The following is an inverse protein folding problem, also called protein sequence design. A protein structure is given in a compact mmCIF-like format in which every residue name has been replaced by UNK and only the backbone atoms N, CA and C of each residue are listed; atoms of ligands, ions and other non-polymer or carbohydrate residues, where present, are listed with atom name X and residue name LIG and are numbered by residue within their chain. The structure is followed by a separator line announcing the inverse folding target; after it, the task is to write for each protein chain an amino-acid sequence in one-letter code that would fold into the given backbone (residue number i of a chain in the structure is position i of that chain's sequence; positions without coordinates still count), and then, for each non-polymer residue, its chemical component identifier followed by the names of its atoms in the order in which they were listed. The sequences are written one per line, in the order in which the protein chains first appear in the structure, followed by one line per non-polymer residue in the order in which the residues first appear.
data_IF_459412133600
#
_entry.id   IF_459412133600
#
_cell.length_a   1.000
_cell.length_b   1.000
_cell.length_c   1.000
_cell.angle_alpha   90.00
_cell.angle_beta   90.00
_cell.angle_gamma   90.00
#
_symmetry.space_group_name_H-M   'P 1'
#
loop_
_entity.id
_entity.type
_entity.pdbx_description
1 polymer ?
#
# COMPACT_ATOMS: atom_id res chain seq x y z
N UNK A 1 -23.45 2.56 -9.32
CA UNK A 1 -24.01 1.47 -10.09
C UNK A 1 -23.04 0.64 -11.15
N UNK A 2 -22.51 -0.45 -11.11
CA UNK A 2 -22.11 -1.51 -11.95
C UNK A 2 -22.39 -1.65 -13.47
N UNK A 3 -21.02 -1.04 -14.03
CA UNK A 3 -21.96 -1.62 -15.69
C UNK A 3 -20.53 -2.24 -16.07
N UNK A 4 -21.63 -3.49 -16.73
CA UNK A 4 -20.87 -4.56 -17.51
C UNK A 4 -20.14 -4.13 -18.85
N UNK A 5 -18.95 -3.77 -18.59
CA UNK A 5 -18.61 -3.67 -20.47
C UNK A 5 -18.28 -4.98 -20.99
N UNK A 6 -19.06 -5.37 -21.98
CA UNK A 6 -18.57 -6.59 -22.82
C UNK A 6 -17.72 -6.32 -23.95
N UNK A 7 -16.39 -6.44 -24.09
CA UNK A 7 -15.37 -6.78 -24.90
C UNK A 7 -15.38 -8.06 -25.81
N UNK A 8 -15.33 -8.05 -26.82
CA UNK A 8 -14.97 -9.03 -28.00
C UNK A 8 -13.30 -9.65 -27.17
N UNK A 9 -12.84 -10.44 -26.35
CA UNK A 9 -11.85 -11.12 -26.73
C UNK A 9 -11.66 -12.35 -27.19
N UNK A 10 -9.81 -12.61 -27.64
CA UNK A 10 -9.54 -14.09 -27.89
C UNK A 10 -10.02 -14.87 -27.05
N UNK A 11 -9.71 -16.04 -27.94
CA UNK A 11 -9.92 -17.41 -26.81
C UNK A 11 -9.46 -17.23 -25.85
N UNK A 12 -9.79 -17.81 -24.69
CA UNK A 12 -9.06 -17.74 -23.37
C UNK A 12 -9.28 -16.56 -22.73
N UNK A 13 -10.18 -15.49 -22.76
CA UNK A 13 -10.84 -14.56 -21.52
C UNK A 13 -11.80 -15.17 -20.44
N UNK A 14 -11.31 -15.29 -19.62
CA UNK A 14 -12.69 -15.12 -18.48
C UNK A 14 -13.81 -14.41 -18.96
N UNK A 15 -14.66 -14.60 -18.47
CA UNK A 15 -15.91 -14.27 -18.19
C UNK A 15 -16.12 -12.80 -17.45
N UNK A 16 -15.25 -12.55 -16.62
CA UNK A 16 -14.87 -11.04 -15.82
C UNK A 16 -13.29 -11.19 -15.40
N UNK A 17 -12.80 -10.49 -15.95
CA UNK A 17 -11.03 -10.48 -15.66
C UNK A 17 -10.79 -9.44 -15.01
N UNK A 18 -11.48 -8.04 -15.03
CA UNK A 18 -10.77 -7.00 -13.82
C UNK A 18 -12.24 -5.94 -13.45
N UNK A 19 -12.18 -5.11 -12.88
CA UNK A 19 -13.31 -4.10 -11.73
C UNK A 19 -12.20 -2.91 -12.23
N UNK A 20 -12.95 -2.13 -12.70
CA UNK A 20 -13.10 -0.36 -12.60
C UNK A 20 -13.91 0.05 -11.81
N UNK A 21 -13.40 0.93 -10.80
CA UNK A 21 -13.90 1.41 -9.57
C UNK A 21 -13.28 2.60 -9.72
N UNK A 22 -14.37 3.75 -9.61
CA UNK A 22 -14.05 5.46 -9.37
C UNK A 22 -14.25 5.45 -8.04
N UNK A 23 -13.24 6.35 -7.42
CA UNK A 23 -12.55 6.62 -6.04
C UNK A 23 -12.10 7.63 -5.78
N UNK A 24 -12.51 8.39 -4.63
CA UNK A 24 -12.04 9.87 -4.64
C UNK A 24 -10.54 9.90 -5.16
N UNK A 25 -10.27 10.80 -5.71
CA UNK A 25 -9.13 11.32 -6.26
C UNK A 25 -8.70 10.52 -7.60
N UNK A 26 -9.57 9.77 -8.37
CA UNK A 26 -9.10 8.29 -9.63
C UNK A 26 -10.10 7.58 -9.62
N UNK A 27 -9.48 6.59 -10.39
CA UNK A 27 -9.76 5.57 -10.90
C UNK A 27 -8.98 4.28 -10.63
N UNK A 28 -9.32 3.05 -9.88
CA UNK A 28 -8.99 1.99 -9.27
C UNK A 28 -9.24 0.94 -10.42
N UNK A 29 -8.25 0.14 -11.06
CA UNK A 29 -8.36 -0.83 -11.71
C UNK A 29 -7.43 -2.00 -11.28
N UNK A 30 -8.50 -3.52 -11.05
CA UNK A 30 -8.22 -4.69 -10.45
C UNK A 30 -8.15 -5.81 -11.28
N UNK A 31 -7.37 -6.58 -11.35
CA UNK A 31 -7.40 -8.40 -11.68
C UNK A 31 -8.14 -8.96 -10.91
N UNK A 32 -9.30 -9.50 -11.14
CA UNK A 32 -9.81 -10.08 -10.72
C UNK A 32 -10.15 -11.62 -11.36
N UNK A 33 -9.47 -11.82 -12.34
CA UNK A 33 -9.30 -13.22 -12.80
C UNK A 33 -8.83 -14.48 -12.75
N UNK A 34 -9.03 -15.14 -12.06
CA UNK A 34 -7.77 -16.45 -11.17
C UNK A 34 -7.09 -17.55 -12.69
N UNK A 35 -7.47 -16.94 -13.63
CA UNK A 35 -6.67 -17.85 -14.94
C UNK A 35 -5.98 -16.99 -15.86
N UNK A 36 -6.22 -15.80 -16.26
CA UNK A 36 -5.62 -14.67 -16.61
C UNK A 36 -4.75 -13.69 -16.66
N UNK A 37 -3.69 -12.89 -17.00
CA UNK A 37 -3.03 -11.49 -16.71
C UNK A 37 -3.78 -10.49 -17.34
N UNK A 38 -4.31 -9.31 -16.59
CA UNK A 38 -4.31 -7.96 -17.17
C UNK A 38 -3.05 -7.34 -17.05
N UNK A 39 -2.84 -6.42 -17.98
CA UNK A 39 -2.04 -5.78 -17.77
C UNK A 39 -2.51 -3.89 -17.78
N UNK A 40 -1.54 -2.75 -17.28
CA UNK A 40 -2.34 -1.59 -17.69
C UNK A 40 -0.97 -1.01 -18.09
N UNK A 41 -1.09 -0.63 -19.18
CA UNK A 41 0.07 0.22 -20.13
C UNK A 41 -0.80 1.95 -19.95
N UNK A 42 0.33 2.97 -20.01
CA UNK A 42 0.29 4.43 -19.94
C UNK A 42 1.94 5.12 -20.87
N UNK A 43 1.53 5.90 -20.76
CA UNK A 43 2.89 6.60 -21.02
C UNK A 43 4.43 6.02 -20.40
N UNK A 44 5.01 5.40 -21.53
CA UNK A 44 6.08 4.92 -20.55
C UNK A 44 5.94 3.46 -19.78
N UNK A 45 4.76 3.00 -19.42
CA UNK A 45 5.22 1.69 -18.37
C UNK A 45 4.15 0.71 -19.07
N UNK A 46 4.22 -0.74 -19.15
CA UNK A 46 3.51 -1.55 -18.90
C UNK A 46 3.51 -2.54 -17.78
N UNK A 47 2.59 -2.56 -16.91
CA UNK A 47 2.71 -3.39 -15.54
C UNK A 47 1.68 -4.76 -15.65
N UNK A 48 2.07 -6.14 -15.15
CA UNK A 48 1.23 -6.55 -15.14
C UNK A 48 0.32 -6.43 -13.49
N UNK A 49 -1.14 -6.49 -13.63
CA UNK A 49 -2.05 -6.20 -12.55
C UNK A 49 -1.75 -7.26 -11.90
N UNK A 50 -1.71 -7.28 -10.26
CA UNK A 50 -1.71 -8.33 -9.37
C UNK A 50 -3.24 -9.03 -8.89
N UNK A 51 -3.47 -9.92 -9.47
CA UNK A 51 -4.34 -11.01 -8.82
C UNK A 51 -4.74 -10.59 -7.87
N UNK A 52 -6.13 -10.27 -7.33
CA UNK A 52 -7.04 -10.08 -6.35
C UNK A 52 -7.52 -11.89 -5.93
N UNK A 53 -6.85 -12.36 -4.75
CA UNK A 53 -7.83 -13.30 -4.06
C UNK A 53 -9.10 -13.44 -3.73
N UNK A 54 -9.89 -14.47 -3.82
CA UNK A 54 -11.45 -14.19 -3.56
C UNK A 54 -12.15 -13.00 -2.51
N UNK A 55 -13.01 -12.81 -3.00
CA UNK A 55 -14.36 -11.84 -2.73
C UNK A 55 -14.48 -10.75 -1.58
N UNK A 56 -14.76 -9.92 -2.38
CA UNK A 56 -15.25 -8.71 -1.67
C UNK A 56 -14.49 -7.25 -1.60
N UNK A 57 -13.06 -7.24 -1.50
CA UNK A 57 -12.43 -6.35 -0.90
C UNK A 57 -11.31 -5.58 -1.90
N UNK A 58 -11.19 -4.19 -2.81
CA UNK A 58 -9.92 -4.15 -3.45
C UNK A 58 -8.89 -3.91 -2.75
N UNK A 59 -8.07 -5.41 -2.39
CA UNK A 59 -6.68 -5.30 -1.45
C UNK A 59 -5.76 -4.93 -2.23
N UNK A 60 -6.03 -5.27 -4.11
CA UNK A 60 -4.62 -4.90 -4.94
C UNK A 60 -5.81 -5.07 -5.98
N UNK A 61 -4.47 -3.35 -7.34
CA UNK A 61 -5.40 -3.06 -8.33
C UNK A 61 -4.32 -1.69 -8.39
N UNK A 62 -4.09 -1.19 -9.35
CA UNK A 62 -3.88 -0.29 -9.76
C UNK A 62 -4.79 1.25 -9.72
N UNK A 63 -3.81 2.20 -9.36
CA UNK A 63 -4.76 3.84 -9.37
C UNK A 63 -4.24 4.48 -10.33
N UNK A 64 -5.39 5.19 -10.72
CA UNK A 64 -4.81 6.18 -11.99
C UNK A 64 -5.75 7.41 -11.26
N UNK A 65 -4.50 8.55 -10.95
CA UNK A 65 -5.18 9.82 -10.10
C UNK A 65 -5.49 10.95 -11.22
N UNK A 66 -4.68 10.63 -12.42
CA UNK A 66 -4.96 11.78 -13.19
C UNK A 66 -4.20 11.26 -15.01
N UNK A 67 -5.00 11.11 -15.98
CA UNK A 67 -4.42 10.34 -17.31
C UNK A 67 -4.77 9.54 -17.39
N UNK A 68 -4.37 8.92 -18.92
CA UNK A 68 -4.91 7.88 -19.54
C UNK A 68 -4.41 6.41 -18.86
N UNK A 69 -5.26 5.37 -18.74
CA UNK A 69 -4.57 3.73 -18.58
C UNK A 69 -5.74 3.41 -19.53
N UNK A 70 -4.50 2.66 -20.36
CA UNK A 70 -4.87 1.40 -21.32
C UNK A 70 -4.69 0.10 -20.45
N UNK A 71 -6.41 -0.68 -20.50
CA UNK A 71 -6.35 -1.90 -19.76
C UNK A 71 -6.43 -3.07 -20.48
N UNK A 72 -5.88 -3.70 -20.05
CA UNK A 72 -5.99 -5.59 -21.27
C UNK A 72 -5.28 -6.55 -21.05
N UNK A 73 -5.27 -7.51 -21.83
CA UNK A 73 -4.65 -9.07 -21.74
C UNK A 73 -3.42 -8.60 -22.68
N UNK A 74 -2.56 -9.28 -22.93
CA UNK A 74 -1.74 -9.09 -23.58
C UNK A 74 -2.15 -8.76 -25.27
N UNK A 75 -2.58 -10.11 -24.93
CA UNK A 75 -3.14 -10.00 -26.61
C UNK A 75 -3.81 -8.37 -27.12
N UNK A 76 -5.55 -8.22 -26.20
CA UNK A 76 -5.76 -6.40 -26.68
C UNK A 76 -4.35 -5.91 -26.46
N UNK A 77 -3.52 -5.68 -25.90
CA UNK A 77 -3.35 -4.22 -25.82
C UNK A 77 -1.76 -4.67 -27.29
N UNK A 78 -1.80 -5.74 -27.48
CA UNK A 78 -0.56 -6.25 -28.92
C UNK A 78 -1.82 -5.90 -30.19
N UNK A 79 -2.68 -6.24 -30.24
CA UNK A 79 -4.09 -6.24 -31.15
C UNK A 79 -4.53 -4.51 -31.26
N UNK A 80 -3.74 -3.52 -30.28
CA UNK A 80 -4.45 -1.97 -30.47
C UNK A 80 -5.93 -2.07 -29.85
N UNK A 81 -6.89 -3.32 -29.29
CA UNK A 81 -7.98 -2.68 -28.60
C UNK A 81 -8.24 -2.68 -27.10
N UNK A 82 -7.24 -2.33 -26.42
CA UNK A 82 -7.59 -2.26 -24.88
C UNK A 82 -8.91 -1.28 -24.48
N UNK A 83 -9.46 -1.84 -22.92
CA UNK A 83 -10.06 -0.46 -22.39
C UNK A 83 -9.43 0.71 -21.91
N UNK A 84 -9.68 2.06 -22.34
CA UNK A 84 -8.90 3.48 -22.30
C UNK A 84 -9.59 3.82 -20.69
N UNK A 85 -9.01 3.83 -19.61
CA UNK A 85 -9.48 4.61 -18.62
C UNK A 85 -8.87 5.90 -18.62
N UNK A 86 -9.27 7.08 -18.42
CA UNK A 86 -9.10 8.32 -18.74
C UNK A 86 -9.72 8.94 -17.44
N UNK A 87 -9.07 9.49 -16.33
CA UNK A 87 -9.29 10.37 -15.31
C UNK A 87 -8.70 11.65 -15.74
N UNK A 88 -9.63 12.60 -15.28
CA UNK A 88 -9.26 14.16 -15.44
C UNK A 88 -9.01 14.51 -14.02
N UNK A 89 -7.45 14.60 -14.50
CA UNK A 89 -7.15 15.07 -12.08
C UNK A 89 -8.50 16.83 -12.39
N UNK A 90 -8.15 16.82 -11.18
CA UNK A 90 -8.91 17.72 -10.20
C UNK A 90 -7.29 18.71 -9.87
N UNK A 91 -7.52 19.31 -11.13
CA UNK A 91 -6.38 20.70 -10.60
C UNK A 91 -7.45 22.12 -9.81
N UNK A 92 -6.54 21.45 -8.31
CA UNK A 92 -6.64 22.82 -7.31
C UNK A 92 -6.53 23.90 -7.93
N UNK A 93 -7.48 24.84 -7.71
CA UNK A 93 -7.89 26.05 -8.26
C UNK A 93 -6.76 26.72 -6.89
N UNK A 94 -5.51 27.03 -7.84
CA UNK A 94 -4.78 28.45 -7.11
C UNK A 94 -5.08 29.43 -8.16
N UNK A 95 -5.48 30.52 -7.93
CA UNK A 95 -5.68 31.67 -8.39
C UNK A 95 -4.18 31.92 -9.28
N UNK A 96 -4.54 32.41 -10.54
CA UNK A 96 -4.18 33.67 -11.16
C UNK A 96 -2.53 33.99 -11.58
N UNK A 97 -2.16 33.36 -12.62
CA UNK A 97 -1.39 34.05 -14.03
C UNK A 97 0.29 34.64 -13.50
N UNK A 98 0.60 33.30 -13.71
CA UNK A 98 2.43 33.49 -14.76
C UNK A 98 2.31 33.09 -15.94
N UNK A 99 2.79 33.06 -16.84
CA UNK A 99 3.91 33.37 -18.04
C UNK A 99 3.87 31.57 -18.12
N UNK A 100 3.58 31.21 -18.95
CA UNK A 100 3.74 29.54 -20.10
C UNK A 100 5.32 29.81 -20.81
N UNK A 101 6.63 30.01 -20.10
CA UNK A 101 8.00 29.42 -20.66
C UNK A 101 8.22 28.62 -19.34
N UNK A 102 9.25 27.57 -19.66
CA UNK A 102 10.84 26.84 -18.94
C UNK A 102 10.35 26.46 -17.82
N UNK A 103 9.72 25.29 -17.68
CA UNK A 103 10.50 24.37 -16.40
C UNK A 103 9.76 22.83 -17.15
N UNK A 104 10.93 22.43 -17.86
CA UNK A 104 11.08 20.43 -18.15
C UNK A 104 10.88 20.02 -16.59
N UNK A 105 9.95 19.46 -16.24
CA UNK A 105 10.48 18.76 -15.36
C UNK A 105 11.11 17.13 -15.92
N UNK A 106 12.25 17.33 -15.81
CA UNK A 106 13.14 16.27 -15.91
C UNK A 106 13.13 15.45 -15.02
N UNK A 107 12.15 13.74 -15.07
CA UNK A 107 11.71 13.36 -13.18
C UNK A 107 10.75 12.83 -13.22
N UNK A 108 10.09 11.92 -14.55
CA UNK A 108 9.56 11.03 -14.46
C UNK A 108 10.08 9.59 -13.92
N UNK A 109 10.60 9.98 -13.08
CA UNK A 109 10.77 8.38 -12.16
C UNK A 109 9.30 7.69 -11.79
N UNK A 110 8.78 6.70 -12.78
CA UNK A 110 7.41 6.15 -12.52
C UNK A 110 8.00 4.95 -11.35
N UNK A 111 8.11 5.19 -10.38
CA UNK A 111 8.43 4.77 -9.08
C UNK A 111 7.50 3.53 -8.60
N UNK A 112 7.52 1.96 -8.92
CA UNK A 112 6.61 1.26 -8.59
C UNK A 112 6.27 1.17 -6.69
N UNK A 113 5.23 1.43 -6.49
CA UNK A 113 4.44 1.46 -5.26
C UNK A 113 4.97 0.46 -4.42
N UNK A 114 5.72 0.95 -3.37
CA UNK A 114 6.32 0.19 -2.47
C UNK A 114 5.13 -0.96 -1.63
N UNK A 115 4.93 -2.41 -2.26
CA UNK A 115 4.12 -3.09 -1.33
C UNK A 115 4.78 -3.96 0.04
N UNK A 116 3.87 -3.83 0.88
CA UNK A 116 4.11 -4.70 2.26
C UNK A 116 3.26 -5.98 2.47
N UNK A 117 3.84 -6.84 1.89
CA UNK A 117 2.65 -8.41 2.35
C UNK A 117 2.47 -7.82 3.88
N UNK A 118 0.70 -8.25 4.01
CA UNK A 118 -0.24 -8.21 5.10
C UNK A 118 0.50 -9.66 6.55
N UNK A 119 1.16 -10.71 5.53
CA UNK A 119 1.97 -11.68 6.10
C UNK A 119 2.96 -11.13 6.84
N UNK A 120 3.99 -10.34 6.74
CA UNK A 120 5.33 -10.12 7.57
C UNK A 120 5.14 -9.49 8.71
N UNK A 121 6.17 -9.30 9.46
CA UNK A 121 6.73 -8.77 10.68
C UNK A 121 6.72 -7.11 10.23
N UNK A 122 6.81 -6.89 8.90
CA UNK A 122 7.60 -5.93 8.18
C UNK A 122 6.38 -5.06 8.34
N UNK A 123 5.36 -5.79 7.22
CA UNK A 123 3.81 -4.62 7.55
C UNK A 123 3.41 -4.60 9.54
N UNK A 124 3.13 -5.83 10.31
CA UNK A 124 2.79 -5.57 11.10
C UNK A 124 3.31 -4.47 11.93
N UNK A 125 4.77 -3.79 11.93
CA UNK A 125 5.41 -2.82 12.31
C UNK A 125 4.98 -1.36 11.87
N UNK A 126 4.79 -1.33 10.50
CA UNK A 126 4.22 -0.63 9.71
C UNK A 126 2.50 0.19 10.02
N UNK A 127 2.39 -1.02 10.58
CA UNK A 127 0.62 -0.85 10.72
C UNK A 127 0.47 -0.10 12.09
N UNK A 128 1.40 -0.91 13.11
CA UNK A 128 1.74 -0.52 14.59
C UNK A 128 1.90 1.13 14.58
N UNK A 129 2.99 1.48 13.87
CA UNK A 129 4.02 2.59 13.96
C UNK A 129 2.63 3.96 13.05
N UNK A 130 1.58 3.73 12.10
CA UNK A 130 0.82 4.42 11.09
C UNK A 130 -0.40 4.76 12.13
N UNK A 131 -0.53 3.76 12.78
CA UNK A 131 -1.95 3.29 13.32
C UNK A 131 -2.41 4.87 14.18
N UNK A 132 -1.94 5.94 14.70
CA UNK A 132 -1.98 6.70 15.28
C UNK A 132 -2.66 7.83 14.27
N UNK A 133 -2.17 7.83 13.48
CA UNK A 133 -2.58 9.12 12.31
C UNK A 133 -3.45 8.26 11.64
N UNK A 134 -3.54 6.84 11.38
CA UNK A 134 -5.20 6.14 10.67
C UNK A 134 -6.18 6.27 11.43
N UNK A 135 -6.07 6.24 12.92
CA UNK A 135 -6.98 6.61 13.75
C UNK A 135 -7.64 8.28 13.75
N UNK A 136 -6.40 9.20 13.40
CA UNK A 136 -6.41 10.26 13.80
C UNK A 136 -6.65 11.18 12.71
N UNK A 137 -6.75 11.26 11.75
CA UNK A 137 -6.22 11.71 10.29
C UNK A 137 -6.31 13.34 10.73
N UNK A 138 -6.15 14.37 11.69
CA UNK A 138 -5.43 15.62 11.90
C UNK A 138 -4.26 15.60 12.50
N UNK A 139 -3.39 14.44 12.83
CA UNK A 139 -2.08 13.63 13.12
C UNK A 139 -1.59 14.82 14.19
N UNK A 140 -2.58 14.62 15.36
CA UNK A 140 -2.51 15.60 16.73
C UNK A 140 -1.80 14.47 18.20
N UNK A 141 -1.91 13.28 17.49
CA UNK A 141 -1.03 12.20 17.96
C UNK A 141 -0.12 11.67 18.05
N UNK A 142 0.97 11.74 19.00
CA UNK A 142 2.24 11.30 18.46
C UNK A 142 2.86 10.34 17.88
N UNK A 143 3.84 9.78 17.18
CA UNK A 143 4.24 9.05 16.53
C UNK A 143 4.60 7.89 17.79
N UNK A 144 4.00 6.41 17.63
CA UNK A 144 4.98 5.65 18.88
C UNK A 144 5.86 5.32 18.75
N UNK A 145 7.26 5.30 19.70
CA UNK A 145 7.97 4.90 20.11
C UNK A 145 8.49 3.64 19.62
N UNK A 146 9.90 3.23 19.38
CA UNK A 146 9.93 1.60 19.04
C UNK A 146 9.24 0.59 20.11
N UNK A 147 9.82 0.80 21.67
CA UNK A 147 8.94 0.10 22.37
C UNK A 147 7.47 0.08 22.74
N UNK A 148 6.83 1.27 22.56
CA UNK A 148 5.65 1.00 22.37
C UNK A 148 4.99 0.56 21.33
N UNK A 149 5.23 0.37 19.81
CA UNK A 149 5.53 -0.05 18.36
C UNK A 149 5.23 -1.73 19.21
N UNK A 150 6.35 -1.80 19.81
CA UNK A 150 6.54 -3.71 20.26
C UNK A 150 5.43 -3.86 21.13
N UNK A 151 5.09 -2.92 22.26
CA UNK A 151 4.26 -3.46 23.53
C UNK A 151 2.64 -3.43 22.68
N UNK A 152 2.41 -2.55 21.38
CA UNK A 152 1.24 -3.02 20.79
C UNK A 152 1.32 -3.88 19.89
N UNK A 153 2.40 -4.52 19.68
CA UNK A 153 2.43 -5.44 18.33
C UNK A 153 2.48 -6.88 19.56
N UNK A 154 2.27 -6.96 20.75
CA UNK A 154 2.31 -7.88 21.81
C UNK A 154 0.91 -8.17 22.00
N UNK A 155 0.42 -6.74 22.61
CA UNK A 155 -0.93 -6.44 23.02
C UNK A 155 -1.95 -7.22 22.10
N UNK A 156 -2.20 -6.98 20.26
CA UNK A 156 -2.58 -7.02 19.61
C UNK A 156 -2.79 -8.21 18.67
N UNK A 157 -1.77 -9.34 19.61
CA UNK A 157 -1.52 -10.38 18.92
C UNK A 157 -1.72 -11.77 20.03
N UNK A 158 -2.29 -10.91 21.00
CA UNK A 158 -2.61 -11.49 22.05
C UNK A 158 -1.51 -12.27 22.90
N UNK A 159 -0.34 -12.01 23.00
CA UNK A 159 1.35 -12.66 23.28
C UNK A 159 1.42 -12.26 24.94
N UNK A 160 0.35 -12.72 25.78
CA UNK A 160 -0.02 -12.23 27.28
C UNK A 160 1.10 -12.35 28.12
N UNK A 161 1.43 -13.63 28.01
CA UNK A 161 2.79 -13.91 28.69
C UNK A 161 4.06 -13.14 28.13
N UNK A 162 4.15 -12.84 26.97
CA UNK A 162 5.16 -12.03 26.57
C UNK A 162 4.97 -10.16 27.14
N UNK A 163 3.84 -10.18 26.96
CA UNK A 163 3.69 -8.54 27.48
C UNK A 163 3.85 -8.62 28.90
N UNK A 164 3.55 -9.53 29.94
CA UNK A 164 4.07 -9.52 30.87
C UNK A 164 5.38 -9.54 31.35
N UNK A 165 5.88 -10.34 30.82
CA UNK A 165 7.57 -10.83 30.74
C UNK A 165 8.43 -9.12 30.02
N UNK A 166 7.63 -8.67 28.97
CA UNK A 166 7.95 -7.29 28.57
C UNK A 166 8.12 -5.98 29.98
N UNK A 167 7.32 -5.95 30.31
CA UNK A 167 6.80 -5.09 31.38
C UNK A 167 7.92 -5.27 32.50
N UNK A 168 8.04 -6.27 32.94
CA UNK A 168 8.79 -6.71 34.14
C UNK A 168 10.30 -6.70 33.46
N UNK A 169 11.07 -7.25 32.51
CA UNK A 169 12.46 -7.87 32.18
C UNK A 169 12.86 -6.70 31.10
N UNK A 170 13.58 -5.78 31.55
CA UNK A 170 14.49 -4.52 30.40
C UNK A 170 15.25 -5.26 29.75
N UNK A 171 15.79 -6.12 29.58
CA UNK A 171 16.83 -7.13 28.90
C UNK A 171 15.78 -7.40 27.71
N UNK A 172 14.66 -7.65 28.33
CA UNK A 172 13.80 -8.77 27.01
C UNK A 172 13.11 -7.51 26.61
N UNK A 173 12.59 -6.12 26.87
CA UNK A 173 12.02 -5.20 26.18
C UNK A 173 13.27 -4.24 25.36
N UNK A 174 14.56 -4.22 25.87
CA UNK A 174 15.40 -3.41 24.79
C UNK A 174 15.74 -4.43 23.64
N UNK A 175 15.45 -6.00 23.75
CA UNK A 175 15.59 -6.93 22.76
C UNK A 175 14.92 -6.72 21.77
N UNK A 176 13.25 -6.34 22.29
CA UNK A 176 12.07 -6.88 21.25
C UNK A 176 12.04 -5.35 20.67
N UNK A 177 12.64 -3.90 20.96
CA UNK A 177 12.89 -2.85 20.86
C UNK A 177 13.92 -2.61 20.01
N UNK A 178 14.87 -3.17 19.96
CA UNK A 178 15.92 -3.66 19.11
C UNK A 178 15.37 -4.43 17.56
N UNK A 179 14.39 -5.27 17.65
CA UNK A 179 13.88 -5.42 16.27
C UNK A 179 13.03 -5.19 15.37
N UNK A 180 12.30 -4.60 16.33
CA UNK A 180 11.10 -3.34 15.74
C UNK A 180 11.85 -2.34 14.56
N UNK A 181 12.91 -1.78 15.96
CA UNK A 181 14.06 -0.61 15.06
C UNK A 181 15.05 -1.36 13.65
N UNK A 182 15.03 -2.65 13.65
CA UNK A 182 15.73 -2.78 12.51
C UNK A 182 14.48 -2.54 11.43
N UNK A 183 13.39 -3.05 11.88
CA UNK A 183 12.07 -3.39 10.59
C UNK A 183 12.04 -1.77 10.25
N UNK A 184 12.15 -0.78 11.37
CA UNK A 184 12.07 0.71 11.08
C UNK A 184 13.45 1.10 10.01
N UNK A 185 14.03 0.70 10.42
CA UNK A 185 15.31 1.04 9.58
C UNK A 185 15.28 0.21 8.22
N UNK A 186 14.86 -1.09 8.11
CA UNK A 186 14.40 -1.99 6.68
C UNK A 186 12.90 -0.73 5.48
N UNK A 187 12.40 -0.54 6.72
CA UNK A 187 11.03 0.44 6.04
C UNK A 187 11.84 1.70 5.43
N UNK A 188 12.40 2.30 6.19
CA UNK A 188 13.61 3.72 6.02
C UNK A 188 14.01 3.61 4.12
N UNK A 189 14.94 2.37 4.41
CA UNK A 189 15.54 1.90 3.04
C UNK A 189 14.67 1.66 2.18
N UNK A 190 13.37 1.03 2.39
CA UNK A 190 12.89 0.80 1.25
C UNK A 190 12.06 1.64 0.59
N UNK A 191 11.59 2.91 1.30
CA UNK A 191 10.93 4.29 0.78
C UNK A 191 12.52 4.75 0.06
N UNK A 192 13.36 4.91 0.69
CA UNK A 192 14.74 5.53 -0.20
C UNK A 192 14.75 4.96 -1.61
N UNK A 193 15.12 3.80 -1.56
CA UNK A 193 15.72 2.77 -2.54
C UNK A 193 14.21 2.96 -3.90
N UNK A 194 13.37 3.19 -3.81
CA UNK A 194 11.86 3.51 -4.03
C UNK A 194 11.32 4.52 -4.97
N UNK A 195 12.68 5.73 -4.02
CA UNK A 195 12.57 7.14 -4.74
C UNK A 195 11.37 7.82 -4.25
N UNK A 196 10.24 7.11 -3.15
CA UNK A 196 9.10 8.20 -2.88
C UNK A 196 9.41 8.91 -1.95
N UNK A 197 10.31 9.88 -1.78
CA UNK A 197 10.44 10.88 -1.02
C UNK A 197 11.85 12.02 -2.49
N UNK A 198 11.36 12.95 -2.23
CA UNK A 198 12.64 13.83 -3.12
C UNK A 198 14.19 13.64 -2.59
N UNK A 199 15.22 13.86 -3.09
CA UNK A 199 16.07 13.17 -2.91
C UNK A 199 16.70 14.36 -1.56
N UNK A 200 15.74 15.74 -1.59
CA UNK A 200 16.84 16.75 -0.55
C UNK A 200 15.52 16.53 0.83
N UNK A 201 15.37 15.45 0.81
CA UNK A 201 14.45 15.43 1.89
C UNK A 201 14.79 14.94 3.34
N UNK A 202 14.67 15.26 4.27
CA UNK A 202 15.32 14.45 5.41
C UNK A 202 13.98 13.38 5.87
N UNK A 203 14.67 12.01 5.81
CA UNK A 203 13.42 11.08 6.54
C UNK A 203 13.81 10.78 8.28
N UNK A 204 12.34 12.19 8.38
CA UNK A 204 12.13 11.95 10.06
C UNK A 204 11.05 10.85 10.03
N UNK A 205 10.43 10.25 11.53
CA UNK A 205 9.70 9.37 11.40
C UNK A 205 8.09 9.78 11.07
N UNK A 206 7.73 11.27 11.12
CA UNK A 206 6.52 11.84 10.54
C UNK A 206 6.84 11.53 8.76
N UNK A 207 7.90 11.94 8.10
CA UNK A 207 8.29 11.80 7.14
C UNK A 207 7.86 10.59 6.47
N UNK A 208 8.18 9.56 7.28
CA UNK A 208 8.29 8.10 6.83
C UNK A 208 7.11 7.56 7.07
N UNK A 209 5.57 7.59 7.88
CA UNK A 209 4.93 7.33 8.15
C UNK A 209 3.42 8.39 7.49
N UNK A 210 4.04 9.23 7.17
CA UNK A 210 3.14 10.49 5.97
C UNK A 210 3.54 9.37 4.58
N UNK A 211 4.74 8.94 4.20
CA UNK A 211 4.68 8.14 2.86
C UNK A 211 3.66 7.23 3.13
N UNK A 212 4.08 6.20 3.77
CA UNK A 212 3.44 4.82 4.08
C UNK A 212 1.83 4.92 4.01
N UNK A 213 1.12 6.34 4.24
CA UNK A 213 -0.20 6.16 4.28
C UNK A 213 -0.38 6.66 3.26
N UNK A 214 -0.04 8.04 2.67
CA UNK A 214 -0.39 8.93 1.44
C UNK A 214 0.04 8.05 -0.07
N UNK A 215 0.55 7.08 0.05
CA UNK A 215 0.87 6.52 -0.99
C UNK A 215 0.15 5.07 -0.98
N UNK A 216 -1.05 4.87 0.34
CA UNK A 216 -1.41 3.85 0.19
C UNK A 216 -0.31 2.20 0.88
N UNK A 217 0.13 2.28 1.12
CA UNK A 217 1.14 1.14 1.58
C UNK A 217 0.70 0.71 2.79
N UNK A 218 -0.15 1.37 3.91
CA UNK A 218 -0.44 1.23 5.03
C UNK A 218 -2.04 2.26 4.89
N UNK A 219 -3.38 1.64 5.08
CA UNK A 219 -4.19 2.18 4.97
C UNK A 219 -5.35 1.70 6.39
N UNK A 220 -6.25 3.03 6.00
CA UNK A 220 -6.99 3.07 7.46
C UNK A 220 -8.02 1.36 7.09
N UNK A 221 -8.07 0.61 6.26
CA UNK A 221 -8.74 -0.57 6.38
C UNK A 221 -7.41 -1.69 6.99
N UNK A 222 -6.51 -1.61 6.75
CA UNK A 222 -5.56 -2.84 7.52
C UNK A 222 -5.82 -2.32 8.78
N UNK A 223 -5.93 -1.76 9.62
CA UNK A 223 -6.80 -2.11 11.18
C UNK A 223 -7.93 -2.79 11.53
N UNK A 224 -8.11 -2.94 10.36
CA UNK A 224 -9.80 -4.40 10.48
C UNK A 224 -9.00 -5.57 10.78
N UNK A 225 -7.65 -5.84 10.31
CA UNK A 225 -6.64 -7.10 10.53
C UNK A 225 -6.46 -7.20 11.83
N UNK A 226 -6.16 -5.68 12.86
CA UNK A 226 -5.85 -6.18 14.43
C UNK A 226 -7.17 -6.60 15.02
N UNK A 227 -8.43 -6.73 14.54
CA UNK A 227 -9.75 -7.36 14.91
C UNK A 227 -9.27 -9.01 14.65
N UNK A 228 -9.28 -9.09 13.51
CA UNK A 228 -9.53 -10.54 12.67
C UNK A 228 -8.33 -11.11 14.02
N UNK A 229 -8.86 -12.58 14.50
CA UNK A 229 -7.97 -13.63 15.21
C UNK A 229 -7.67 -14.55 14.55
N UNK A 230 -7.46 -14.51 13.49
CA UNK A 230 -7.14 -15.82 12.68
C UNK A 230 -5.57 -14.73 12.13
N UNK A 231 -5.72 -13.54 11.97
CA UNK A 231 -4.74 -13.31 11.13
C UNK A 231 -3.59 -12.61 12.74
N UNK A 232 -3.55 -12.43 13.48
CA UNK A 232 -3.31 -12.20 14.96
C UNK A 232 -2.69 -13.24 15.29
N UNK A 233 -3.29 -14.41 15.43
CA UNK A 233 -2.57 -15.60 15.62
C UNK A 233 -1.39 -15.87 14.85
N UNK A 234 -1.84 -15.64 13.41
CA UNK A 234 -1.03 -16.56 12.34
C UNK A 234 0.39 -14.72 12.50
N UNK A 235 0.39 -13.46 13.13
CA UNK A 235 1.54 -13.14 13.50
C UNK A 235 1.86 -13.38 14.74
N UNK A 236 1.10 -13.55 15.58
CA UNK A 236 1.85 -14.61 17.02
C UNK A 236 3.19 -15.09 16.65
N UNK A 237 2.52 -16.33 15.39
CA UNK A 237 3.52 -17.27 15.40
C UNK A 237 4.97 -16.85 14.50
N UNK A 238 4.72 -15.77 13.89
CA UNK A 238 5.76 -15.13 13.10
C UNK A 238 6.92 -14.52 13.92
N UNK A 239 6.30 -13.68 14.76
CA UNK A 239 7.45 -12.84 15.81
C UNK A 239 7.83 -14.07 17.65
N UNK A 240 7.37 -14.26 17.84
CA UNK A 240 7.21 -14.77 19.23
C UNK A 240 7.06 -16.17 19.24
N UNK A 241 8.47 -16.94 19.24
CA UNK A 241 8.61 -18.33 19.53
C UNK A 241 7.48 -18.93 20.49
N UNK A 242 6.42 -19.84 20.31
CA UNK A 242 6.12 -20.67 21.30
C UNK A 242 6.83 -21.70 21.59
N UNK A 243 7.56 -21.41 22.95
CA UNK A 243 8.78 -22.47 23.16
C UNK A 243 8.58 -23.89 23.03
N UNK A 244 8.97 -24.46 22.78
CA UNK A 244 8.91 -25.86 22.56
C UNK A 244 7.78 -26.43 23.65
#
# INVERSE_FOLDING_TARGET
PDVDVTVAAGRGLSRRAGVISAVAGGAWIANISQTHALYAEGEGYRIRLPRMEEHGEPSGGWFVRAGTALVGSRTMLDEGQPLSVTVAGQAGTWDAGQDLTLIRPDGDSTLLPLYLDPMTKLFLVALMWCRPWLIDPAETSPLPRTPEIARSALEVTGAYHELERFDRDPAFRDLLSARVAEHIKVLRRKISDRGLIRADTRLSDEVVVRVLIEHGIITAADLARLSDPAWCSRQEDLWWTRGP
#
